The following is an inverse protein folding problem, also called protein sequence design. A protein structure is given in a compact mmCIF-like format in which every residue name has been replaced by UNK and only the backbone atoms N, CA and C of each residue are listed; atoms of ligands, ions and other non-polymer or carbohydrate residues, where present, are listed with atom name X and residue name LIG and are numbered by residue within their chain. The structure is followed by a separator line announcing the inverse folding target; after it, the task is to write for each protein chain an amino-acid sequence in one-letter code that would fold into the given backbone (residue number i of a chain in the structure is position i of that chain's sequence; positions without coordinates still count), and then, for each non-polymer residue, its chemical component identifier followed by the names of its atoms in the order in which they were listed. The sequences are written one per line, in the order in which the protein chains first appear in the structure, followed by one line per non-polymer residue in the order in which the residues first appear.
data_IF_142510509891
#
_entry.id   IF_142510509891
#
_cell.length_a   1.000
_cell.length_b   1.000
_cell.length_c   1.000
_cell.angle_alpha   90.00
_cell.angle_beta   90.00
_cell.angle_gamma   90.00
#
_symmetry.space_group_name_H-M   'P 1'
#
loop_
_entity.id
_entity.type
_entity.pdbx_description
1 polymer ?
#
# COMPACT_ATOMS: atom_id res chain seq x y z
N UNK A 1 -52.69 18.41 -57.90
CA UNK A 1 -51.26 18.69 -57.51
C UNK A 1 -51.23 19.76 -56.63
N UNK A 2 -51.39 20.11 -55.82
CA UNK A 2 -51.02 21.20 -54.77
C UNK A 2 -49.80 20.93 -53.99
N UNK A 3 -48.72 21.69 -54.62
CA UNK A 3 -47.61 22.35 -54.18
C UNK A 3 -47.75 22.65 -52.58
N UNK A 4 -47.55 22.66 -51.61
CA UNK A 4 -47.77 23.35 -50.05
C UNK A 4 -46.38 23.86 -50.20
N UNK A 5 -46.70 25.26 -50.55
CA UNK A 5 -46.09 26.72 -50.74
C UNK A 5 -45.53 26.45 -48.93
N UNK A 6 -44.48 25.86 -48.43
CA UNK A 6 -43.78 26.34 -46.96
C UNK A 6 -43.32 27.69 -46.92
N UNK A 7 -43.93 28.30 -45.76
CA UNK A 7 -43.92 29.74 -45.74
C UNK A 7 -42.28 30.53 -45.34
N UNK A 8 -41.69 31.28 -45.73
CA UNK A 8 -40.21 31.72 -45.49
C UNK A 8 -39.86 31.91 -44.30
N UNK A 9 -41.32 31.87 -43.09
CA UNK A 9 -40.87 31.91 -41.75
C UNK A 9 -40.96 30.66 -40.88
N UNK A 10 -41.38 29.93 -41.40
CA UNK A 10 -41.71 28.39 -40.78
C UNK A 10 -40.13 27.51 -41.83
N UNK A 11 -39.34 27.83 -42.90
CA UNK A 11 -38.12 27.72 -43.23
C UNK A 11 -37.20 28.52 -42.51
N UNK A 12 -36.90 29.50 -41.64
CA UNK A 12 -35.96 30.06 -41.00
C UNK A 12 -35.97 29.71 -39.57
N UNK A 13 -37.53 29.51 -39.49
CA UNK A 13 -37.62 28.79 -37.67
C UNK A 13 -36.40 27.68 -37.44
N UNK A 14 -37.03 26.31 -39.05
CA UNK A 14 -36.28 25.32 -38.62
C UNK A 14 -35.19 25.12 -38.74
N UNK A 15 -34.47 26.13 -39.76
CA UNK A 15 -32.39 26.27 -40.09
C UNK A 15 -31.87 26.91 -38.59
N UNK A 16 -32.81 27.94 -38.21
CA UNK A 16 -32.53 28.58 -36.91
C UNK A 16 -32.67 27.06 -35.90
N UNK A 17 -33.31 26.34 -35.29
CA UNK A 17 -33.59 25.52 -34.44
C UNK A 17 -32.45 24.18 -34.63
N UNK A 18 -32.06 23.85 -36.04
CA UNK A 18 -31.58 23.34 -36.68
C UNK A 18 -29.61 23.87 -36.13
N UNK A 19 -29.17 24.77 -36.08
CA UNK A 19 -28.13 25.37 -36.07
C UNK A 19 -27.68 25.80 -34.47
N UNK A 20 -28.88 25.78 -33.56
CA UNK A 20 -28.83 26.17 -32.08
C UNK A 20 -28.54 24.76 -31.41
N UNK A 21 -28.36 23.29 -32.03
CA UNK A 21 -28.81 22.08 -31.55
C UNK A 21 -27.44 21.39 -31.68
N UNK A 22 -27.03 21.58 -32.86
CA UNK A 22 -25.34 21.44 -33.15
C UNK A 22 -24.36 21.64 -32.44
N UNK A 23 -24.09 22.87 -31.44
CA UNK A 23 -22.92 22.31 -30.59
C UNK A 23 -22.96 21.68 -29.45
N UNK A 24 -24.39 21.25 -29.12
CA UNK A 24 -24.66 20.61 -27.98
C UNK A 24 -24.33 18.75 -28.31
N UNK A 25 -24.27 18.64 -29.60
CA UNK A 25 -24.75 16.90 -30.26
C UNK A 25 -23.19 17.30 -30.11
N UNK A 26 -21.97 18.01 -30.75
CA UNK A 26 -20.74 18.34 -30.99
C UNK A 26 -20.36 18.30 -29.98
N UNK A 27 -20.45 18.59 -28.50
CA UNK A 27 -19.91 18.17 -27.05
C UNK A 27 -20.34 17.01 -26.77
N UNK A 28 -21.10 16.14 -26.66
CA UNK A 28 -21.60 14.41 -27.03
C UNK A 28 -20.68 14.08 -26.96
N UNK A 29 -20.05 14.04 -27.98
CA UNK A 29 -19.22 13.06 -29.09
C UNK A 29 -17.54 13.41 -28.80
N UNK A 30 -17.15 14.46 -27.88
CA UNK A 30 -15.71 14.03 -27.20
C UNK A 30 -15.65 12.72 -26.55
N UNK A 31 -14.99 11.53 -27.14
CA UNK A 31 -14.70 10.89 -26.22
C UNK A 31 -14.44 11.00 -24.88
N UNK A 32 -14.85 10.65 -23.96
CA UNK A 32 -14.28 11.01 -22.22
C UNK A 32 -13.25 10.39 -22.10
N UNK A 33 -12.24 11.09 -21.62
CA UNK A 33 -10.64 10.61 -21.35
C UNK A 33 -10.98 9.70 -20.57
N UNK A 34 -10.28 8.53 -20.63
CA UNK A 34 -10.60 7.51 -19.99
C UNK A 34 -9.49 7.48 -18.79
N UNK A 35 -10.68 7.53 -17.64
CA UNK A 35 -9.25 7.72 -16.08
C UNK A 35 -8.45 6.86 -16.16
N UNK A 36 -7.14 7.53 -16.10
CA UNK A 36 -5.65 7.14 -15.64
C UNK A 36 -5.30 6.86 -14.71
N UNK A 37 -5.25 5.61 -14.27
CA UNK A 37 -4.69 5.44 -12.38
C UNK A 37 -3.45 4.87 -12.40
N UNK A 38 -2.66 5.75 -11.81
CA UNK A 38 -1.23 4.78 -11.79
C UNK A 38 -1.26 4.21 -10.79
N UNK A 39 -0.36 2.97 -10.61
CA UNK A 39 -0.48 2.41 -9.46
C UNK A 39 0.92 1.91 -8.91
N UNK A 40 1.65 2.53 -8.02
CA UNK A 40 3.16 2.17 -7.33
C UNK A 40 3.11 1.08 -6.36
N UNK A 41 3.74 0.07 -7.12
CA UNK A 41 4.30 -1.20 -6.07
C UNK A 41 5.83 -1.45 -5.13
N UNK A 42 5.79 -1.25 -4.32
CA UNK A 42 6.88 -1.36 -3.86
C UNK A 42 7.62 -2.83 -3.43
N UNK A 43 7.26 -3.36 -4.21
CA UNK A 43 7.59 -5.25 -4.40
C UNK A 43 7.73 -5.53 -5.76
N UNK A 44 8.27 -6.56 -6.38
CA UNK A 44 8.58 -7.27 -7.44
C UNK A 44 7.25 -7.66 -8.11
N UNK A 45 7.39 -7.49 -9.63
CA UNK A 45 6.23 -8.39 -9.91
C UNK A 45 6.51 -9.93 -10.55
N UNK A 46 5.64 -10.51 -10.62
CA UNK A 46 4.22 -10.44 -10.47
C UNK A 46 3.87 -10.46 -8.77
N UNK A 47 2.97 -9.49 -8.45
CA UNK A 47 2.47 -9.47 -7.39
C UNK A 47 1.17 -9.46 -6.55
N UNK A 48 0.59 -10.60 -5.87
CA UNK A 48 -0.94 -10.76 -5.58
C UNK A 48 -2.03 -9.35 -5.56
N UNK A 49 -1.22 -8.67 -5.14
CA UNK A 49 -2.02 -7.42 -4.61
C UNK A 49 -2.40 -6.47 -6.03
N UNK A 50 -1.67 -7.16 -7.14
CA UNK A 50 -2.48 -6.69 -8.63
C UNK A 50 -3.39 -7.17 -9.04
N UNK A 51 -3.56 -8.74 -8.85
CA UNK A 51 -5.05 -9.39 -8.88
C UNK A 51 -6.02 -8.96 -8.10
N UNK A 52 -5.80 -9.01 -6.59
CA UNK A 52 -6.47 -8.31 -5.91
C UNK A 52 -7.20 -6.86 -6.04
N UNK A 53 -6.73 -6.10 -6.58
CA UNK A 53 -6.63 -4.76 -7.19
C UNK A 53 -7.64 -4.92 -8.36
N UNK A 54 -6.82 -5.94 -9.19
CA UNK A 54 -8.12 -5.88 -10.38
C UNK A 54 -9.53 -6.21 -10.00
N UNK A 55 -9.56 -7.59 -9.17
CA UNK A 55 -11.03 -8.32 -8.63
C UNK A 55 -11.65 -7.20 -8.13
N UNK A 56 -10.95 -5.99 -7.81
CA UNK A 56 -11.65 -5.28 -6.81
C UNK A 56 -12.03 -4.30 -7.99
N UNK A 57 -11.49 -3.81 -8.98
CA UNK A 57 -12.33 -3.04 -9.84
C UNK A 57 -13.23 -3.24 -10.80
N UNK A 58 -12.84 -4.71 -11.52
CA UNK A 58 -13.64 -5.45 -11.99
C UNK A 58 -15.34 -5.88 -11.47
N UNK A 59 -15.71 -5.62 -9.83
CA UNK A 59 -16.48 -6.09 -8.87
C UNK A 59 -17.29 -4.85 -8.87
N UNK A 60 -16.52 -3.54 -9.09
CA UNK A 60 -16.98 -2.50 -9.20
C UNK A 60 -17.82 -1.92 -10.94
N UNK A 61 -17.18 -2.58 -11.85
CA UNK A 61 -17.49 -2.77 -13.17
C UNK A 61 -16.41 -1.59 -13.77
N UNK A 62 -15.35 -1.93 -13.23
CA UNK A 62 -14.18 -1.18 -14.22
C UNK A 62 -13.87 -2.21 -14.95
N UNK A 63 -13.22 -1.69 -16.24
CA UNK A 63 -12.48 -2.29 -17.20
C UNK A 63 -11.32 -2.39 -18.00
N UNK A 64 -10.47 -2.47 -17.78
CA UNK A 64 -9.18 -2.06 -18.92
C UNK A 64 -9.35 -1.72 -20.21
N UNK A 65 -9.04 -0.44 -20.59
CA UNK A 65 -9.27 0.24 -22.12
C UNK A 65 -10.68 0.29 -22.31
N UNK A 66 -11.94 -0.13 -21.53
CA UNK A 66 -12.95 0.27 -21.96
C UNK A 66 -13.63 1.03 -20.73
N UNK A 67 -13.46 1.47 -19.94
CA UNK A 67 -13.69 2.58 -18.84
C UNK A 67 -12.82 3.46 -17.99
N UNK A 68 -11.17 2.34 -17.89
CA UNK A 68 -9.99 2.91 -17.20
C UNK A 68 -9.19 2.02 -17.84
N UNK A 69 -8.14 2.92 -17.49
CA UNK A 69 -6.97 3.14 -17.48
C UNK A 69 -5.76 2.77 -16.52
N UNK A 70 -4.88 1.09 -16.07
CA UNK A 70 -4.16 1.49 -15.25
C UNK A 70 -2.38 1.69 -15.49
N UNK A 71 -2.12 1.86 -14.68
CA UNK A 71 -0.18 1.83 -15.34
C UNK A 71 0.61 1.24 -13.46
N UNK A 72 0.88 0.45 -14.04
CA UNK A 72 1.62 -0.53 -13.01
C UNK A 72 2.97 0.35 -13.22
N UNK A 73 3.55 0.28 -11.67
CA UNK A 73 5.23 0.16 -11.51
C UNK A 73 5.34 -0.64 -10.57
N UNK A 74 6.33 -1.25 -10.75
CA UNK A 74 7.20 -2.16 -9.65
C UNK A 74 8.41 -1.94 -8.94
N UNK A 75 8.67 -1.72 -8.04
CA UNK A 75 10.29 -1.04 -7.69
C UNK A 75 11.01 -1.80 -7.12
N UNK A 76 10.85 -3.38 -7.22
CA UNK A 76 11.39 -4.26 -6.59
C UNK A 76 12.23 -4.12 -5.35
N UNK A 77 11.50 -4.06 -4.12
CA UNK A 77 12.28 -3.38 -3.15
C UNK A 77 12.92 -2.66 -2.77
N UNK A 78 12.48 -1.77 -4.16
CA UNK A 78 14.13 -0.18 -4.33
C UNK A 78 13.60 1.04 -4.09
N UNK A 79 14.23 1.31 -2.95
CA UNK A 79 13.27 2.66 -2.39
C UNK A 79 13.57 3.70 -3.75
N UNK A 80 15.04 3.91 -4.14
CA UNK A 80 15.07 4.71 -5.13
C UNK A 80 14.57 4.79 -6.37
N UNK A 81 13.95 3.68 -7.14
CA UNK A 81 13.04 3.58 -7.93
C UNK A 81 11.39 4.19 -7.60
N UNK A 82 11.39 3.77 -6.26
CA UNK A 82 10.32 4.44 -6.04
C UNK A 82 9.87 6.12 -6.19
N UNK A 83 10.77 6.82 -5.89
CA UNK A 83 10.93 8.30 -6.07
C UNK A 83 10.71 8.35 -7.71
N UNK A 84 11.66 7.34 -8.43
CA UNK A 84 11.82 8.00 -9.76
C UNK A 84 9.89 7.45 -10.68
N UNK A 85 9.89 6.51 -10.27
CA UNK A 85 8.30 6.02 -10.89
C UNK A 85 7.45 7.22 -10.19
N UNK A 86 7.45 7.84 -8.77
CA UNK A 86 6.39 8.27 -8.64
C UNK A 86 5.91 9.40 -9.45
N UNK A 87 7.32 9.94 -9.81
CA UNK A 87 7.67 11.29 -10.64
C UNK A 87 6.92 10.81 -12.36
N UNK A 88 7.06 9.53 -12.47
CA UNK A 88 7.22 9.43 -14.03
C UNK A 88 5.37 9.27 -13.56
N UNK A 89 4.66 8.60 -13.16
CA UNK A 89 2.94 9.00 -12.81
C UNK A 89 2.77 10.20 -12.97
N UNK A 90 3.12 11.14 -12.20
CA UNK A 90 2.62 12.25 -12.19
C UNK A 90 3.28 13.11 -13.36
N UNK A 91 3.98 12.81 -14.40
CA UNK A 91 4.83 13.30 -15.94
C UNK A 91 3.46 12.78 -16.73
N UNK A 92 2.79 11.59 -16.15
CA UNK A 92 1.59 10.67 -17.33
C UNK A 92 0.52 11.27 -16.76
N UNK A 93 0.60 12.60 -15.88
CA UNK A 93 -1.01 12.98 -15.78
C UNK A 93 -1.77 12.05 -14.97
N UNK A 94 -1.59 11.22 -14.26
CA UNK A 94 -2.38 10.37 -13.53
C UNK A 94 -3.87 10.84 -12.91
N UNK A 95 -4.84 10.60 -13.01
CA UNK A 95 -6.10 11.42 -12.38
C UNK A 95 -5.88 10.91 -10.64
N UNK A 96 -5.27 9.63 -10.36
CA UNK A 96 -4.86 9.04 -8.89
C UNK A 96 -3.96 8.23 -9.11
N UNK A 97 -3.40 8.22 -7.83
CA UNK A 97 -2.17 7.26 -7.23
C UNK A 97 -2.14 6.56 -6.46
N UNK A 98 -2.34 5.28 -6.62
CA UNK A 98 -2.74 3.64 -5.40
C UNK A 98 -1.18 3.86 -5.56
N UNK A 99 -0.57 4.07 -4.14
CA UNK A 99 0.19 3.43 -3.28
C UNK A 99 0.40 2.26 -2.57
N UNK A 100 1.46 1.48 -2.93
CA UNK A 100 1.21 0.11 -1.90
C UNK A 100 2.63 -0.07 -1.37
N UNK A 101 2.07 -0.25 0.01
CA UNK A 101 3.42 -0.29 0.86
C UNK A 101 3.66 1.28 1.48
N UNK A 102 4.63 1.57 2.42
CA UNK A 102 4.51 2.91 2.96
C UNK A 102 5.63 3.49 1.92
N UNK A 103 6.82 2.90 1.56
CA UNK A 103 7.77 3.39 0.17
C UNK A 103 7.05 3.91 -0.38
N UNK A 104 6.57 3.37 -0.98
CA UNK A 104 5.33 3.64 -2.61
C UNK A 104 4.77 5.28 -1.96
N UNK A 105 3.64 5.03 -0.98
CA UNK A 105 3.24 6.30 0.23
C UNK A 105 3.94 7.24 -0.22
N UNK A 106 5.05 7.62 0.19
CA UNK A 106 6.26 8.53 0.87
C UNK A 106 6.59 9.03 0.03
N UNK A 107 7.01 8.02 -1.71
CA UNK A 107 7.91 8.58 -2.78
C UNK A 107 6.72 9.09 -3.93
N UNK A 108 5.16 8.87 -3.39
CA UNK A 108 3.86 9.83 -3.96
C UNK A 108 3.75 10.70 -3.44
N UNK A 109 3.82 11.33 -2.21
CA UNK A 109 3.81 12.11 -1.31
C UNK A 109 4.79 13.27 -1.96
N UNK A 110 6.09 13.35 -2.23
CA UNK A 110 7.19 13.88 -2.35
C UNK A 110 7.15 14.41 -3.90
N UNK A 111 6.44 13.43 -4.89
CA UNK A 111 6.78 13.72 -6.09
C UNK A 111 5.15 14.54 -6.65
N UNK A 112 4.26 14.87 -5.98
CA UNK A 112 2.78 15.77 -6.04
C UNK A 112 1.93 15.99 -4.95
N UNK A 113 1.59 17.32 -4.79
CA UNK A 113 0.67 17.83 -3.72
C UNK A 113 -0.52 17.77 -4.09
N UNK A 114 -0.82 17.87 -5.28
CA UNK A 114 -2.36 17.82 -5.84
C UNK A 114 -3.07 16.52 -6.37
N UNK A 115 -2.11 15.70 -7.06
CA UNK A 115 -2.52 14.21 -7.51
C UNK A 115 -3.19 13.56 -5.73
N UNK A 116 -4.13 12.89 -6.51
CA UNK A 116 -5.04 12.37 -5.04
C UNK A 116 -4.25 10.79 -5.07
N UNK A 117 -3.56 10.48 -3.96
CA UNK A 117 -2.96 9.69 -3.19
C UNK A 117 -3.68 8.76 -2.61
N UNK A 118 -4.06 7.49 -3.08
CA UNK A 118 -4.70 6.00 -1.92
C UNK A 118 -3.59 5.58 -1.57
N UNK A 119 -3.62 5.27 -0.33
CA UNK A 119 -2.54 4.14 0.49
C UNK A 119 -3.16 3.06 0.68
N UNK A 120 -2.55 1.91 -0.03
CA UNK A 120 -2.80 0.35 -0.36
C UNK A 120 -1.93 -0.58 0.46
N UNK A 121 -2.08 -0.82 1.59
CA UNK A 121 -2.22 -0.11 2.85
C UNK A 121 -1.00 0.91 3.54
N UNK A 122 -0.86 1.35 3.91
CA UNK A 122 0.56 2.42 4.91
C UNK A 122 1.04 1.64 5.87
N UNK A 123 1.67 1.17 6.81
CA UNK A 123 2.13 0.98 7.84
C UNK A 123 1.59 2.15 9.31
N UNK A 124 2.51 2.88 9.15
CA UNK A 124 2.20 4.09 10.29
C UNK A 124 2.18 5.27 9.85
N UNK A 125 1.14 5.48 9.01
CA UNK A 125 0.67 7.14 8.26
C UNK A 125 0.42 8.21 9.51
N UNK A 126 0.12 7.69 10.74
CA UNK A 126 -0.51 8.97 11.58
C UNK A 126 1.23 9.28 12.54
N UNK A 127 2.19 8.02 12.30
CA UNK A 127 3.39 8.47 13.26
C UNK A 127 3.86 9.22 12.29
N UNK A 128 3.90 8.94 10.85
CA UNK A 128 4.83 9.48 9.95
C UNK A 128 4.17 10.98 9.75
N UNK A 129 3.56 11.06 9.92
CA UNK A 129 2.63 12.57 10.06
C UNK A 129 2.60 12.36 7.81
N UNK A 130 1.43 11.34 7.49
CA UNK A 130 1.26 11.25 6.42
C UNK A 130 -0.13 11.49 5.99
N UNK A 131 -0.51 11.34 7.40
CA UNK A 131 -2.13 12.10 7.80
C UNK A 131 -2.24 12.58 8.54
N UNK A 132 -3.09 13.30 9.02
CA UNK A 132 -3.42 14.54 10.65
C UNK A 132 -3.83 13.15 11.34
N UNK A 133 -5.26 12.81 10.59
CA UNK A 133 -5.92 11.42 11.34
C UNK A 133 -6.80 10.65 10.77
N UNK A 134 -6.87 9.53 11.11
CA UNK A 134 -7.55 7.99 10.10
C UNK A 134 -8.88 8.64 9.88
N UNK A 135 -9.78 9.54 10.56
CA UNK A 135 -11.06 9.77 9.97
C UNK A 135 -10.93 11.17 9.58
N UNK A 136 -9.96 12.01 9.03
CA UNK A 136 -9.83 13.30 8.63
C UNK A 136 -8.58 13.09 7.75
N UNK A 137 -7.75 13.19 7.07
CA UNK A 137 -6.19 12.67 6.62
C UNK A 137 -5.84 13.97 6.12
N UNK A 138 -6.67 14.95 5.84
CA UNK A 138 -5.87 15.96 5.52
C UNK A 138 -4.88 15.86 3.88
N UNK A 139 -5.01 16.94 3.37
CA UNK A 139 -4.24 17.04 2.32
C UNK A 139 -4.38 16.41 0.88
N UNK A 140 -3.94 15.68 -0.20
CA UNK A 140 -3.95 15.12 -1.20
C UNK A 140 -4.05 12.98 -0.87
N UNK A 141 -3.94 13.40 0.70
CA UNK A 141 -3.61 11.59 0.79
C UNK A 141 -4.63 10.56 1.86
N UNK A 142 -5.60 9.75 1.11
CA UNK A 142 -6.33 8.93 1.44
C UNK A 142 -5.81 7.45 1.74
N UNK A 143 -6.61 7.10 2.21
CA UNK A 143 -6.51 5.09 2.20
C UNK A 143 -6.28 4.38 3.05
N UNK A 144 -5.69 3.23 3.40
CA UNK A 144 -5.98 2.64 4.32
C UNK A 144 -5.08 2.22 4.69
N UNK A 145 -4.54 2.37 6.60
CA UNK A 145 -3.62 1.90 7.55
C UNK A 145 -3.64 0.61 7.80
N UNK A 146 -2.19 0.21 7.66
CA UNK A 146 -1.82 -1.15 8.06
C UNK A 146 -1.81 -1.46 9.95
N UNK A 147 -1.78 0.11 10.34
CA UNK A 147 -1.62 0.43 12.24
C UNK A 147 -0.55 -0.61 12.72
N UNK A 148 0.44 -0.75 12.14
CA UNK A 148 1.37 -1.69 12.84
C UNK A 148 1.98 -1.09 13.84
N UNK A 149 1.96 0.56 14.01
CA UNK A 149 2.31 0.87 15.57
C UNK A 149 1.57 0.50 16.65
N UNK A 150 0.04 0.55 16.43
CA UNK A 150 -1.08 0.74 17.27
C UNK A 150 -0.72 -1.40 17.97
N UNK A 151 -1.02 -1.92 16.83
CA UNK A 151 -1.40 -3.15 17.11
C UNK A 151 -0.01 -3.77 17.59
N UNK A 152 1.27 -3.34 17.74
CA UNK A 152 2.44 -3.89 18.66
C UNK A 152 2.25 -4.31 20.16
N UNK A 153 0.96 -3.92 20.64
CA UNK A 153 0.74 -4.89 22.09
C UNK A 153 0.08 -5.34 21.83
N UNK A 154 -0.70 -5.94 20.73
CA UNK A 154 -1.59 -6.96 21.16
C UNK A 154 -0.80 -8.15 20.50
N UNK A 155 0.29 -7.74 19.23
CA UNK A 155 1.18 -8.92 19.29
C UNK A 155 2.23 -9.57 20.20
N UNK A 156 2.56 -8.47 21.39
CA UNK A 156 3.55 -8.79 22.52
C UNK A 156 2.32 -9.81 23.64
N UNK A 157 1.20 -9.16 23.55
CA UNK A 157 -0.10 -9.92 24.18
C UNK A 157 -0.07 -11.30 23.37
N UNK A 158 -0.71 -11.68 22.28
CA UNK A 158 0.05 -13.13 22.03
C UNK A 158 0.20 -14.23 22.09
N UNK A 159 1.91 -13.31 21.61
CA UNK A 159 3.38 -13.80 22.44
C UNK A 159 3.27 -14.82 23.71
N UNK A 160 2.83 -13.90 25.04
CA UNK A 160 2.78 -14.18 26.18
C UNK A 160 1.90 -15.38 26.40
N UNK A 161 0.78 -15.34 25.54
CA UNK A 161 -0.52 -16.28 25.60
C UNK A 161 0.32 -17.56 25.38
N UNK A 162 1.07 -17.55 24.24
CA UNK A 162 1.66 -18.76 23.67
C UNK A 162 2.91 -19.01 24.63
N UNK A 163 3.48 -18.20 25.02
CA UNK A 163 5.08 -18.49 25.67
C UNK A 163 5.00 -17.92 27.14
N UNK A 164 4.18 -18.66 28.32
CA UNK A 164 4.27 -17.93 29.29
C UNK A 164 5.72 -17.38 30.09
N UNK A 165 6.51 -18.11 29.57
CA UNK A 165 7.75 -18.07 29.90
C UNK A 165 8.36 -16.40 29.27
N UNK A 166 8.04 -16.37 28.27
CA UNK A 166 8.27 -15.11 27.34
C UNK A 166 9.05 -13.26 28.23
N UNK A 167 10.49 -13.22 27.79
CA UNK A 167 10.95 -12.44 28.79
C UNK A 167 11.90 -11.50 27.81
N UNK A 168 12.18 -11.88 25.95
CA UNK A 168 12.72 -11.10 25.36
C UNK A 168 12.27 -11.75 23.75
N UNK A 169 11.92 -10.83 23.38
CA UNK A 169 11.36 -10.48 21.57
C UNK A 169 12.68 -9.61 20.86
N UNK A 170 12.84 -10.69 19.64
CA UNK A 170 13.27 -9.73 18.74
C UNK A 170 12.55 -8.88 17.77
N UNK A 171 12.73 -7.88 17.02
CA UNK A 171 12.50 -7.09 16.04
C UNK A 171 13.20 -7.05 14.73
N UNK A 172 12.76 -7.67 13.82
CA UNK A 172 13.35 -8.04 12.65
C UNK A 172 13.02 -6.55 11.37
N UNK A 173 13.50 -6.26 11.44
CA UNK A 173 12.90 -4.65 10.74
C UNK A 173 14.00 -3.92 9.41
N UNK A 174 14.05 -3.09 8.57
CA UNK A 174 14.83 -2.73 7.61
C UNK A 174 15.31 -1.82 8.43
N UNK A 175 16.78 -0.81 8.53
CA UNK A 175 17.27 0.35 8.44
C UNK A 175 16.17 1.66 8.05
N UNK A 176 16.33 2.18 9.00
CA UNK A 176 15.50 3.87 8.49
C UNK A 176 15.96 3.70 7.16
N UNK A 177 17.40 3.89 6.46
CA UNK A 177 17.44 4.17 5.34
C UNK A 177 16.87 3.41 3.89
N UNK A 178 16.45 2.66 4.29
CA UNK A 178 15.94 1.84 3.52
C UNK A 178 14.13 1.72 3.73
N UNK A 179 13.48 2.25 4.51
CA UNK A 179 12.57 2.84 4.52
C UNK A 179 12.10 3.23 5.62
N UNK A 180 11.49 4.65 5.46
CA UNK A 180 11.33 5.40 6.91
C UNK A 180 10.05 4.83 7.64
N UNK A 181 9.25 3.81 7.42
CA UNK A 181 8.58 3.26 8.26
C UNK A 181 8.84 2.50 9.12
N UNK A 182 10.33 1.66 9.14
CA UNK A 182 11.01 1.00 10.21
C UNK A 182 11.02 1.70 11.88
N UNK A 183 11.74 2.71 11.73
CA UNK A 183 11.13 3.56 12.76
C UNK A 183 10.21 3.92 13.32
N UNK A 184 8.92 3.75 13.38
CA UNK A 184 7.52 3.90 14.19
C UNK A 184 6.97 2.31 14.11
N UNK A 185 7.48 1.65 13.18
CA UNK A 185 7.11 0.19 13.90
C UNK A 185 7.98 -0.33 14.89
N UNK A 186 9.47 -0.09 15.21
CA UNK A 186 10.19 -0.71 16.10
C UNK A 186 9.87 -0.03 17.35
N UNK A 187 9.51 1.37 17.46
CA UNK A 187 9.50 2.20 18.60
C UNK A 187 7.66 2.15 19.33
N UNK A 188 7.18 1.73 18.09
CA UNK A 188 5.67 0.78 18.68
C UNK A 188 5.56 -0.31 19.91
N UNK A 189 6.55 -1.10 19.22
CA UNK A 189 6.76 -2.09 20.01
C UNK A 189 7.57 -2.07 21.04
N UNK A 190 8.40 -1.02 21.34
CA UNK A 190 9.72 -1.22 22.46
C UNK A 190 8.59 -0.24 23.06
N UNK A 191 7.37 0.89 23.05
CA UNK A 191 6.77 1.22 23.87
C UNK A 191 5.75 -0.14 24.47
N UNK A 192 5.45 -0.91 24.00
CA UNK A 192 4.83 -1.82 24.07
C UNK A 192 5.31 -3.10 25.11
N UNK A 193 6.35 -3.52 24.44
CA UNK A 193 7.25 -4.13 25.02
C UNK A 193 7.44 -3.40 26.85
N UNK A 194 7.67 -2.52 26.83
CA UNK A 194 8.53 -1.74 27.97
C UNK A 194 6.98 -1.86 28.71
N UNK A 195 5.95 -1.48 28.71
CA UNK A 195 5.14 -1.70 29.52
C UNK A 195 4.51 -3.38 29.95
N UNK A 196 5.07 -4.11 28.68
CA UNK A 196 4.87 -5.27 29.19
C UNK A 196 5.61 -6.13 29.85
N UNK A 197 6.79 -5.15 30.36
CA UNK A 197 8.29 -5.69 31.32
C UNK A 197 8.59 -6.66 29.87
N UNK A 198 8.98 -6.61 29.07
CA UNK A 198 9.69 -7.57 27.86
C UNK A 198 10.58 -6.84 27.39
N UNK A 199 11.97 -7.60 27.13
CA UNK A 199 12.91 -6.64 26.65
C UNK A 199 12.44 -7.00 24.82
N UNK A 200 12.86 -5.93 24.33
CA UNK A 200 13.07 -6.09 22.77
C UNK A 200 14.26 -5.43 22.34
N UNK A 201 14.71 -6.73 21.21
CA UNK A 201 16.14 -6.42 20.94
C UNK A 201 15.75 -6.25 19.26
N UNK A 202 16.02 -5.06 19.03
CA UNK A 202 16.10 -4.47 17.74
C UNK A 202 16.92 -5.24 16.28
N UNK A 203 16.78 -5.59 15.73
CA UNK A 203 17.95 -5.90 14.45
C UNK A 203 17.26 -5.57 13.40
N UNK A 204 18.43 -4.96 12.68
CA UNK A 204 18.01 -4.17 11.55
C UNK A 204 18.52 -4.36 10.25
N UNK A 205 18.26 -4.73 9.13
CA UNK A 205 19.05 -4.91 8.36
C UNK A 205 18.54 -3.65 6.83
N UNK A 206 19.57 -4.07 6.18
CA UNK A 206 19.71 -3.19 4.70
C UNK A 206 18.52 -4.06 3.73
N UNK A 207 18.36 -5.30 3.95
CA UNK A 207 17.64 -5.63 3.07
C UNK A 207 17.58 -7.69 2.52
N UNK A 208 16.89 -8.51 2.25
CA UNK A 208 16.95 -9.78 2.22
C UNK A 208 17.87 -10.63 2.41
N UNK A 209 19.28 -10.40 1.44
CA UNK A 209 20.17 -10.84 1.69
C UNK A 209 21.31 -10.87 3.16
N UNK A 210 20.61 -9.80 4.22
CA UNK A 210 21.15 -10.28 5.44
C UNK A 210 20.59 -11.18 6.40
N UNK A 211 19.30 -11.67 6.08
CA UNK A 211 18.64 -12.67 6.78
C UNK A 211 19.27 -13.47 7.74
N UNK A 212 20.65 -14.18 6.90
CA UNK A 212 21.20 -15.42 7.49
C UNK A 212 21.96 -14.72 8.61
N UNK A 213 22.23 -13.96 8.70
CA UNK A 213 23.39 -12.78 9.80
C UNK A 213 22.63 -12.31 10.59
N UNK A 214 21.17 -12.12 10.39
CA UNK A 214 20.02 -11.53 11.44
C UNK A 214 19.50 -12.39 11.98
N UNK A 215 19.28 -13.47 11.79
CA UNK A 215 18.92 -14.56 12.90
C UNK A 215 20.21 -14.95 13.40
N UNK A 216 21.39 -15.33 12.84
CA UNK A 216 22.64 -15.50 13.81
C UNK A 216 22.19 -14.38 14.87
N UNK A 217 21.91 -13.32 14.71
CA UNK A 217 22.25 -12.26 15.70
C UNK A 217 20.95 -12.31 16.78
N UNK A 218 20.05 -12.79 16.51
CA UNK A 218 18.91 -12.86 17.34
C UNK A 218 19.11 -14.20 18.29
N UNK A 219 19.16 -15.51 17.36
CA UNK A 219 19.86 -16.42 18.61
C UNK A 219 21.16 -15.79 19.59
N UNK A 220 22.23 -15.13 19.07
CA UNK A 220 23.29 -15.11 20.04
C UNK A 220 22.57 -13.64 21.45
N UNK A 221 20.96 -12.95 21.09
CA UNK A 221 20.37 -11.87 21.61
C UNK A 221 19.41 -12.98 23.09
N UNK A 222 19.74 -14.58 22.46
CA UNK A 222 18.48 -15.56 22.90
C UNK A 222 17.41 -14.97 23.39
N UNK A 223 16.80 -14.46 22.44
CA UNK A 223 15.20 -14.08 22.02
C UNK A 223 14.41 -15.03 21.97
N UNK A 224 13.26 -15.76 22.25
CA UNK A 224 12.16 -16.78 22.49
C UNK A 224 11.08 -16.16 21.32
N UNK A 225 11.01 -14.87 20.65
CA UNK A 225 9.93 -14.81 19.69
C UNK A 225 10.74 -13.90 18.90
N UNK A 226 10.15 -13.43 17.42
CA UNK A 226 10.36 -12.42 16.41
C UNK A 226 9.36 -12.17 16.14
N UNK A 227 9.86 -10.64 16.01
CA UNK A 227 8.47 -9.93 15.46
C UNK A 227 9.15 -9.58 13.63
N UNK A 228 8.64 -10.00 12.87
CA UNK A 228 9.20 -9.77 11.62
C UNK A 228 8.21 -8.48 10.94
N UNK A 229 8.69 -7.65 10.23
CA UNK A 229 8.43 -5.79 9.52
C UNK A 229 7.48 -6.99 8.70
N UNK A 230 6.64 -6.19 7.87
CA UNK A 230 5.79 -6.83 6.79
C UNK A 230 6.55 -6.89 5.12
N UNK A 231 7.89 -5.95 5.12
CA UNK A 231 8.34 -5.59 4.39
C UNK A 231 9.30 -6.78 3.65
N UNK A 232 9.55 -7.98 4.72
CA UNK A 232 10.16 -9.28 4.99
C UNK A 232 9.14 -10.45 4.66
N UNK A 233 7.80 -10.15 4.25
CA UNK A 233 7.11 -11.05 3.81
C UNK A 233 6.76 -11.81 2.64
N UNK A 234 7.77 -11.29 1.42
CA UNK A 234 7.63 -12.15 0.48
C UNK A 234 8.82 -13.18 0.70
N UNK A 235 9.51 -12.86 1.98
CA UNK A 235 10.81 -14.10 2.20
C UNK A 235 10.09 -14.66 3.04
N UNK A 236 9.05 -14.98 3.29
CA UNK A 236 8.41 -15.62 4.74
C UNK A 236 9.09 -17.52 4.88
N UNK A 237 9.04 -18.11 3.75
CA UNK A 237 9.53 -19.22 3.61
C UNK A 237 10.76 -19.43 4.52
N UNK A 238 11.93 -18.75 3.66
CA UNK A 238 12.94 -19.33 4.40
C UNK A 238 12.78 -18.26 5.89
N UNK A 239 12.53 -17.51 6.64
CA UNK A 239 12.12 -16.41 7.66
C UNK A 239 11.92 -17.91 8.52
N UNK A 240 10.67 -18.42 7.95
CA UNK A 240 10.34 -19.78 8.84
C UNK A 240 11.02 -21.05 9.05
N UNK A 241 12.10 -21.21 7.83
CA UNK A 241 13.34 -21.89 8.07
C UNK A 241 14.16 -21.61 9.36
N UNK A 242 14.34 -20.08 9.16
CA UNK A 242 15.22 -19.77 10.03
C UNK A 242 15.02 -19.61 11.57
N UNK A 243 13.29 -19.38 11.74
CA UNK A 243 12.74 -19.07 12.94
C UNK A 243 12.43 -20.74 13.48
N UNK A 244 12.24 -21.41 12.92
CA UNK A 244 12.23 -23.05 12.88
C UNK A 244 13.67 -23.84 13.63
N UNK A 245 14.82 -23.03 12.71
CA UNK A 245 16.22 -24.11 13.45
C UNK A 245 16.70 -23.23 14.43
N UNK A 246 16.28 -22.29 14.71
CA UNK A 246 16.21 -21.47 15.82
C UNK A 246 15.65 -21.29 16.97
N UNK A 247 14.64 -22.15 16.86
CA UNK A 247 13.35 -22.42 17.82
C UNK A 247 12.95 -20.78 18.64
N UNK A 248 12.58 -20.08 17.51
CA UNK A 248 11.77 -18.77 17.65
C UNK A 248 10.28 -19.06 17.40
N UNK A 249 9.94 -18.38 17.98
CA UNK A 249 8.41 -18.17 17.90
C UNK A 249 7.89 -17.05 16.45
N UNK A 250 7.62 -17.05 15.36
CA UNK A 250 7.59 -16.07 14.43
C UNK A 250 6.78 -15.99 14.45
N UNK A 251 5.92 -14.08 14.55
CA UNK A 251 4.97 -13.58 14.76
C UNK A 251 5.43 -12.44 13.28
N UNK A 252 4.32 -12.57 12.27
CA UNK A 252 3.88 -11.84 11.50
C UNK A 252 2.55 -10.85 11.26
N UNK A 253 2.35 -10.21 10.17
CA UNK A 253 1.17 -9.13 10.38
C UNK A 253 -0.11 -10.29 8.43
N UNK A 254 1.17 -11.13 8.52
CA UNK A 254 0.15 -11.57 7.61
C UNK A 254 -0.22 -12.92 7.88
N UNK A 255 -1.72 -13.45 7.47
CA UNK A 255 -2.11 -14.75 7.54
C UNK A 255 -1.57 -15.93 6.35
N UNK A 256 -1.11 -15.32 5.40
CA UNK A 256 -0.14 -16.16 4.30
C UNK A 256 1.25 -17.00 5.05
N UNK A 257 1.66 -16.48 6.13
CA UNK A 257 2.46 -16.31 6.84
C UNK A 257 2.26 -17.93 7.92
N UNK A 258 1.30 -18.22 8.35
CA UNK A 258 0.46 -19.02 9.26
C UNK A 258 0.44 -20.18 7.83
N UNK A 259 -0.30 -19.83 7.02
CA UNK A 259 -0.63 -21.24 5.74
C UNK A 259 0.60 -21.79 5.66
N UNK A 260 1.90 -20.97 5.20
CA UNK A 260 2.75 -21.54 4.95
C UNK A 260 3.96 -22.08 6.25
N UNK A 261 3.48 -22.33 7.40
CA UNK A 261 3.47 -22.76 8.64
C UNK A 261 4.13 -22.23 9.38
N UNK A 262 4.47 -20.89 9.42
CA UNK A 262 4.58 -19.91 10.84
C UNK A 262 3.44 -20.13 12.23
N UNK A 263 3.99 -19.59 13.09
CA UNK A 263 3.42 -20.01 14.14
C UNK A 263 2.17 -18.89 14.55
N UNK A 264 2.39 -17.95 14.42
CA UNK A 264 1.11 -16.96 14.01
C UNK A 264 1.38 -15.79 13.94
N UNK A 265 0.02 -14.98 13.19
CA UNK A 265 -0.38 -13.65 12.85
C UNK A 265 -1.20 -12.57 13.30
N UNK A 266 -0.69 -11.38 13.29
CA UNK A 266 -1.79 -10.62 13.91
C UNK A 266 -1.47 -9.33 13.41
N UNK A 267 -3.09 -8.91 12.74
CA UNK A 267 -2.81 -8.05 11.78
C UNK A 267 -4.46 -7.12 11.86
N UNK A 268 -4.68 -5.78 11.39
CA UNK A 268 -6.16 -5.01 11.38
C UNK A 268 -7.19 -6.13 10.58
N UNK A 269 -8.14 -6.20 11.14
CA UNK A 269 -9.27 -6.35 10.68
C UNK A 269 -9.34 -5.17 9.52
#
# INVERSE_FOLDING_TARGET
MQLNRVRRREFITLLGGAAAVWPLAARAQQPAKLPLVGVLVSASSPHPFADAFWRGLHALGYSEGQNIKVEFRYTDGRSDRAAEFAEELVRLDVDVIVAHFTPAVTAAIEATRTTPIVMAPAGAPLQMGIIDSLARPGGNVTGLSAMDAEIGGKRLQVLRELIPSLSRVAVLATTPTTTGYSRPFVEGLRLAATRAGLSLEPILIGGPSELRSAFAAIAKAEAQAVIVQPFFDPQHVIIIEFAAKYRLAYMSGSRDVVAAGGLVSVAPN
#
